data_IF_358993772296
#
_entry.id   IF_358993772296
#
_cell.length_a   1.000
_cell.length_b   1.000
_cell.length_c   1.000
_cell.angle_alpha   90.00
_cell.angle_beta   90.00
_cell.angle_gamma   90.00
#
_symmetry.space_group_name_H-M   'P 1'
#
loop_
_entity.id
_entity.type
_entity.pdbx_description
1 polymer ?
#
# COMPACT_ATOMS: atom_id res chain seq x y z
N UNK A 1 -8.17 28.52 16.59
CA UNK A 1 -6.58 28.26 16.57
C UNK A 1 -6.21 27.69 15.49
N UNK A 2 -5.09 28.27 14.58
CA UNK A 2 -4.33 27.01 13.36
C UNK A 2 -3.03 26.86 14.29
N UNK A 3 -2.70 25.87 13.70
CA UNK A 3 -1.35 24.86 14.13
C UNK A 3 -0.38 25.26 12.74
N UNK A 4 0.46 25.43 13.08
CA UNK A 4 1.59 24.82 12.07
C UNK A 4 2.69 23.67 12.42
N UNK A 5 2.24 22.90 11.81
CA UNK A 5 2.69 21.27 11.80
C UNK A 5 4.04 21.20 10.83
N UNK A 6 5.29 20.85 11.02
CA UNK A 6 6.76 21.23 10.45
C UNK A 6 6.81 20.06 10.82
N UNK A 7 7.45 19.11 9.85
CA UNK A 7 8.09 17.56 9.52
C UNK A 7 8.24 17.70 7.88
N UNK A 8 9.44 16.37 8.39
CA UNK A 8 9.43 15.39 6.91
C UNK A 8 8.19 14.87 6.74
N UNK A 9 7.45 14.65 5.45
CA UNK A 9 5.97 14.30 5.40
C UNK A 9 6.17 13.23 4.16
N UNK A 10 7.54 13.51 3.06
CA UNK A 10 7.60 13.23 1.76
C UNK A 10 8.70 11.78 1.25
N UNK A 11 9.70 11.68 2.39
CA UNK A 11 11.21 11.13 2.74
C UNK A 11 11.66 11.38 1.83
N UNK A 12 11.78 12.51 0.63
CA UNK A 12 12.86 12.93 -0.23
C UNK A 12 13.08 14.44 -0.03
N UNK A 13 14.62 14.54 -0.26
CA UNK A 13 15.08 16.18 -0.50
C UNK A 13 13.97 17.13 -1.00
N UNK A 14 14.28 17.83 -0.79
CA UNK A 14 13.60 18.75 -1.65
C UNK A 14 14.87 20.13 -1.73
N UNK A 15 14.80 20.36 -2.67
CA UNK A 15 16.06 21.40 -3.09
C UNK A 15 15.64 22.98 -2.90
N UNK A 16 14.28 23.62 -3.24
CA UNK A 16 13.39 24.52 -2.94
C UNK A 16 13.97 25.21 -1.54
N UNK A 17 15.02 26.70 -1.63
CA UNK A 17 15.00 26.99 -0.39
C UNK A 17 13.84 27.27 0.66
N UNK A 18 13.89 26.84 2.40
CA UNK A 18 13.14 26.65 2.99
C UNK A 18 12.17 28.18 2.77
N UNK A 19 13.27 29.32 2.78
CA UNK A 19 11.98 30.50 2.53
C UNK A 19 11.12 30.48 1.31
N UNK A 20 11.51 30.19 0.32
CA UNK A 20 10.53 29.97 -0.69
C UNK A 20 9.85 29.22 -1.06
N UNK A 21 9.11 27.65 0.38
CA UNK A 21 8.41 26.79 0.66
C UNK A 21 7.27 27.53 0.91
N UNK A 22 5.99 27.02 0.16
CA UNK A 22 4.58 27.51 1.39
C UNK A 22 4.20 26.58 1.64
N UNK A 23 3.62 27.08 2.69
CA UNK A 23 2.65 26.15 3.52
C UNK A 23 1.41 25.84 3.08
N UNK A 24 1.20 24.48 3.15
CA UNK A 24 -0.30 23.94 2.48
C UNK A 24 -1.46 23.68 3.61
N UNK A 25 -2.32 24.52 3.43
CA UNK A 25 -3.66 24.65 4.19
C UNK A 25 -4.15 22.69 4.12
N UNK A 26 -4.38 22.57 5.19
CA UNK A 26 -5.38 20.90 5.69
C UNK A 26 -6.58 20.87 6.05
N UNK A 27 -7.21 20.62 5.57
CA UNK A 27 -8.84 20.38 6.35
C UNK A 27 -9.14 18.83 6.27
N UNK A 28 -10.52 18.89 6.62
CA UNK A 28 -11.25 17.33 6.34
C UNK A 28 -11.43 17.08 4.89
N UNK A 29 -11.98 17.68 4.15
CA UNK A 29 -12.10 17.76 2.87
C UNK A 29 -10.87 17.56 1.69
N UNK A 30 -9.97 18.10 1.94
CA UNK A 30 -8.59 18.23 1.23
C UNK A 30 -8.21 17.23 1.43
N UNK A 31 -7.79 16.41 2.66
CA UNK A 31 -6.56 15.87 3.30
C UNK A 31 -6.06 15.00 2.22
N UNK A 32 -7.16 14.24 1.14
CA UNK A 32 -6.31 13.00 0.27
C UNK A 32 -5.86 13.54 -1.08
N UNK A 33 -6.50 15.08 -1.26
CA UNK A 33 -6.06 15.98 -2.86
C UNK A 33 -4.42 16.17 -2.60
N UNK A 34 -4.08 16.63 -0.88
CA UNK A 34 -3.18 17.24 -0.79
C UNK A 34 -2.14 15.81 -0.14
N UNK A 35 -2.17 14.83 0.04
CA UNK A 35 -1.52 13.97 -0.04
C UNK A 35 -1.09 13.09 -1.03
N UNK A 36 -2.36 13.03 -2.45
CA UNK A 36 -1.99 12.64 -3.78
C UNK A 36 -0.84 14.17 -4.09
N UNK A 37 -1.29 14.93 -4.11
CA UNK A 37 -0.01 16.08 -4.70
C UNK A 37 1.06 15.58 -3.73
N UNK A 38 1.51 15.50 -2.88
CA UNK A 38 2.46 15.25 -2.29
C UNK A 38 2.96 13.90 -2.86
N UNK A 39 2.76 12.82 -3.20
CA UNK A 39 2.75 11.66 -3.39
C UNK A 39 4.09 10.73 -2.71
N UNK A 40 4.13 10.92 -1.40
CA UNK A 40 4.65 10.38 -0.48
C UNK A 40 5.03 8.96 -0.99
N UNK A 41 6.59 8.47 -1.39
CA UNK A 41 7.49 7.19 -1.53
C UNK A 41 8.17 6.53 -1.08
N UNK A 42 8.01 5.31 -1.02
CA UNK A 42 8.61 4.65 0.50
C UNK A 42 9.31 3.50 -0.73
N UNK A 43 10.69 3.37 -1.11
CA UNK A 43 11.31 2.15 -1.54
C UNK A 43 12.36 1.41 -0.54
N UNK A 44 12.10 0.73 -0.36
CA UNK A 44 12.72 -0.42 0.70
C UNK A 44 13.10 -1.71 0.22
N UNK A 45 14.35 -2.46 0.88
CA UNK A 45 14.21 -3.79 0.80
C UNK A 45 13.63 -4.32 2.02
N UNK A 46 13.06 -5.63 2.14
CA UNK A 46 12.28 -5.97 2.98
C UNK A 46 12.72 -7.36 3.66
N UNK A 47 12.54 -7.99 4.63
CA UNK A 47 12.69 -9.72 4.27
C UNK A 47 11.59 -10.05 3.90
N UNK A 48 12.01 -10.95 3.09
CA UNK A 48 11.46 -11.91 2.32
C UNK A 48 10.91 -13.32 2.78
N UNK A 49 9.60 -13.62 3.49
CA UNK A 49 8.97 -14.67 4.31
C UNK A 49 8.27 -15.28 3.32
N UNK A 50 8.12 -15.13 2.24
CA UNK A 50 7.30 -15.74 0.80
C UNK A 50 8.06 -17.33 0.20
N UNK A 51 9.33 -17.09 0.57
CA UNK A 51 10.52 -18.48 0.64
C UNK A 51 11.37 -18.77 1.61
N UNK A 52 11.47 -19.87 1.87
CA UNK A 52 12.40 -20.65 3.34
C UNK A 52 14.06 -20.29 3.00
N UNK A 53 14.62 -19.48 1.53
CA UNK A 53 15.88 -18.92 1.59
C UNK A 53 16.17 -18.22 2.87
N UNK A 54 17.30 -18.24 3.55
CA UNK A 54 17.69 -17.75 4.74
C UNK A 54 18.18 -16.00 3.90
N UNK A 55 17.77 -15.08 4.56
CA UNK A 55 18.39 -13.72 3.73
C UNK A 55 18.05 -12.98 2.76
N UNK A 56 16.68 -13.89 2.24
CA UNK A 56 16.03 -13.42 1.00
C UNK A 56 15.33 -12.20 1.23
N UNK A 57 15.72 -10.94 0.50
CA UNK A 57 14.92 -9.80 0.85
C UNK A 57 13.93 -9.53 -0.78
N UNK A 58 12.81 -8.99 -0.29
CA UNK A 58 11.85 -8.45 -1.72
C UNK A 58 11.86 -6.72 -1.32
N UNK A 59 12.33 -6.33 -2.67
CA UNK A 59 12.14 -4.81 -3.03
C UNK A 59 10.61 -4.26 -3.13
N UNK A 60 10.60 -3.44 -1.55
CA UNK A 60 9.30 -2.79 -2.34
C UNK A 60 9.08 -1.51 -2.56
N UNK A 61 8.27 -0.89 -3.52
CA UNK A 61 8.46 0.25 -4.38
C UNK A 61 6.53 0.63 -3.95
N UNK A 62 6.65 1.95 -3.14
CA UNK A 62 5.01 1.82 -2.83
C UNK A 62 4.61 3.59 -2.77
N UNK A 63 3.83 4.07 -3.66
CA UNK A 63 3.32 5.52 -3.58
C UNK A 63 2.04 5.55 -2.99
N UNK A 64 1.62 6.89 -2.23
CA UNK A 64 0.88 6.69 -1.39
C UNK A 64 -0.05 8.44 -1.94
N UNK A 65 -1.05 7.73 -2.24
CA UNK A 65 -2.08 8.89 -3.02
C UNK A 65 -3.68 9.00 -1.87
N UNK A 66 -3.79 8.36 -1.16
CA UNK A 66 -5.23 8.59 -0.43
C UNK A 66 -4.64 7.72 1.02
N UNK A 67 -5.39 8.06 2.16
CA UNK A 67 -5.63 7.41 3.46
C UNK A 67 -5.46 5.91 3.26
N UNK A 68 -6.26 5.06 2.41
CA UNK A 68 -6.82 3.50 2.31
C UNK A 68 -5.36 2.76 1.40
N UNK A 69 -4.68 3.88 1.29
CA UNK A 69 -3.20 3.17 0.51
C UNK A 69 -2.29 2.75 1.59
N UNK A 70 -2.19 3.18 3.07
CA UNK A 70 -1.75 2.62 4.18
C UNK A 70 -2.53 1.38 4.80
N UNK A 71 -3.64 1.00 4.06
CA UNK A 71 -3.82 -0.70 4.29
C UNK A 71 -3.28 -1.55 3.89
N UNK A 72 -3.17 -2.72 4.62
CA UNK A 72 -2.67 -3.94 4.15
C UNK A 72 -2.98 -4.80 3.06
N UNK A 73 -4.61 -4.23 2.55
CA UNK A 73 -5.43 -4.46 1.05
C UNK A 73 -4.41 -3.85 0.34
N UNK A 74 -4.30 -2.76 0.54
CA UNK A 74 -3.79 -2.24 -0.66
C UNK A 74 -2.18 -2.11 -0.37
N UNK A 75 -1.25 -1.94 0.14
CA UNK A 75 0.04 -2.42 0.18
C UNK A 75 0.14 -3.95 -0.40
N UNK A 76 -0.94 -4.82 -0.17
CA UNK A 76 -0.30 -6.12 -0.87
C UNK A 76 -0.97 -6.11 -2.26
N UNK A 77 -2.17 -5.34 -2.33
CA UNK A 77 -2.14 -5.01 -4.15
C UNK A 77 -1.27 -4.79 -4.70
N UNK A 78 0.01 -3.48 -4.48
CA UNK A 78 0.89 -3.13 -4.82
C UNK A 78 2.17 -3.90 -4.96
N UNK A 79 2.19 -4.77 -4.21
CA UNK A 79 3.33 -5.95 -4.31
C UNK A 79 3.10 -7.01 -5.34
N UNK A 80 3.78 -7.18 -6.07
CA UNK A 80 3.36 -8.44 -7.12
C UNK A 80 3.23 -9.95 -6.64
N UNK A 81 4.17 -10.04 -5.64
CA UNK A 81 4.37 -11.39 -5.23
C UNK A 81 2.96 -11.34 -4.01
N UNK A 82 2.72 -10.14 -3.40
CA UNK A 82 1.46 -10.71 -2.44
C UNK A 82 0.32 -10.21 -3.33
N UNK A 83 0.09 -9.97 -4.25
CA UNK A 83 -1.50 -9.82 -5.29
C UNK A 83 -1.76 -11.18 -5.44
N UNK A 84 -0.38 -11.88 -6.05
CA UNK A 84 -0.57 -12.80 -6.89
C UNK A 84 -0.95 -14.09 -5.67
N UNK A 85 -0.76 -13.83 -3.95
CA UNK A 85 -1.40 -14.69 -3.21
C UNK A 85 -2.94 -14.23 -2.91
N UNK A 86 -3.15 -12.64 -3.12
CA UNK A 86 -4.41 -12.29 -2.74
C UNK A 86 -5.48 -13.01 -4.13
N UNK A 87 -5.16 -13.20 -4.67
CA UNK A 87 -5.93 -13.93 -5.90
C UNK A 87 -5.85 -15.26 -6.05
N UNK A 88 -4.45 -15.76 -5.35
CA UNK A 88 -5.34 -17.16 -5.61
C UNK A 88 -6.14 -17.31 -4.07
N UNK A 89 -5.96 -16.41 -3.37
CA UNK A 89 -6.95 -16.55 -1.76
C UNK A 89 -8.39 -16.51 -2.76
N UNK A 90 -8.75 -15.07 -3.87
CA UNK A 90 -9.76 -15.08 -4.13
C UNK A 90 -10.71 -16.09 -4.85
N UNK A 91 -9.75 -16.87 -5.68
CA UNK A 91 -10.14 -17.98 -6.61
C UNK A 91 -10.30 -19.39 -5.56
N UNK A 92 -9.51 -19.49 -4.57
CA UNK A 92 -10.44 -20.51 -3.16
C UNK A 92 -11.25 -20.30 -2.56
N UNK A 93 -11.38 -19.25 -2.27
CA UNK A 93 -13.13 -18.65 -1.53
C UNK A 93 -14.14 -18.76 -2.73
N UNK A 94 -13.83 -18.96 -4.04
CA UNK A 94 -15.05 -18.79 -5.08
C UNK A 94 -14.98 -20.29 -5.34
N UNK A 95 -13.79 -21.29 -5.10
CA UNK A 95 -14.56 -22.97 -5.22
C UNK A 95 -14.83 -22.99 -4.04
N UNK A 96 -14.84 -22.67 -2.95
CA UNK A 96 -15.14 -23.16 -1.57
C UNK A 96 -16.88 -23.06 -1.74
N UNK A 97 -17.92 -22.02 -2.36
CA UNK A 97 -19.25 -22.21 -2.77
C UNK A 97 -19.70 -23.69 -3.25
N UNK A 98 -19.20 -23.73 -4.58
CA UNK A 98 -19.51 -25.10 -5.36
C UNK A 98 -18.99 -25.99 -4.86
N UNK A 99 -18.17 -26.24 -4.34
CA UNK A 99 -17.85 -27.69 -3.37
C UNK A 99 -19.01 -28.02 -2.17
N UNK A 100 -19.54 -27.05 -1.51
CA UNK A 100 -19.75 -27.45 -0.18
C UNK A 100 -21.76 -27.61 -1.59
N UNK A 101 -21.86 -27.29 -2.33
CA UNK A 101 -23.88 -26.75 -2.43
C UNK A 101 -23.54 -28.30 -4.06
N UNK A 102 -22.93 -28.83 -4.43
CA UNK A 102 -22.99 -29.58 -5.68
C UNK A 102 -22.14 -30.31 -5.44
N UNK A 103 -22.61 -31.56 -5.14
CA UNK A 103 -22.60 -32.91 -5.32
C UNK A 103 -21.72 -33.62 -6.18
N UNK A 104 -21.78 -33.52 -7.26
CA UNK A 104 -20.93 -34.49 -8.71
C UNK A 104 -19.62 -33.26 -8.07
N UNK A 105 -19.16 -32.06 -7.43
CA UNK A 105 -18.15 -32.06 -7.04
C UNK A 105 -17.20 -32.36 -6.03
N UNK A 106 -18.01 -33.61 -5.40
CA UNK A 106 -17.66 -34.29 -4.08
C UNK A 106 -17.13 -35.79 -4.73
N UNK A 107 -18.11 -36.28 -6.21
CA UNK A 107 -17.69 -37.43 -6.47
C UNK A 107 -16.66 -37.55 -7.83
N UNK A 108 -15.56 -38.09 -7.28
CA UNK A 108 -14.32 -38.12 -8.06
C UNK A 108 -14.13 -39.58 -7.33
#
# INVERSE_FOLDING_TARGET
LSMMVVGDFTARADETPIEERTPINIDKDNFNDVLEGMSPNVKVNVENRLSDEEGAQIGVDLTFQNMKDFSPEAIAKSVPELNSLLELREALVALKGPLGNVPAFRKK
#
